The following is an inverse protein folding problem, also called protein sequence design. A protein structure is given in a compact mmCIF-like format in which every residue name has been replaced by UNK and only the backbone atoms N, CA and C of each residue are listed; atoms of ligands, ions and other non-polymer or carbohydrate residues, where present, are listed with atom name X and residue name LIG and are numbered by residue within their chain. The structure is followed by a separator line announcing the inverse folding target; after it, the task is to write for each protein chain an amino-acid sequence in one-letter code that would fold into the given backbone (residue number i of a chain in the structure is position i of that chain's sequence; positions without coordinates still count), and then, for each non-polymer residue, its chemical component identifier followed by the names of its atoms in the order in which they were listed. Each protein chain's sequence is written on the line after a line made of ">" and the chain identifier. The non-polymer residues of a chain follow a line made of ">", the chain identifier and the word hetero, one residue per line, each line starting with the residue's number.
data_IF_476660088102
#
_entry.id   IF_476660088102
#
_cell.length_a   1.000
_cell.length_b   1.000
_cell.length_c   1.000
_cell.angle_alpha   90.00
_cell.angle_beta   90.00
_cell.angle_gamma   90.00
#
_symmetry.space_group_name_H-M   'P 1'
#
loop_
_entity.id
_entity.type
_entity.pdbx_description
1 polymer ?
#
# COMPACT_ATOMS: atom_id res chain seq x y z
N UNK A 1 -0.95 -34.94 43.00
CA UNK A 1 -1.34 -34.99 41.35
C UNK A 1 -2.20 -33.62 41.62
N UNK A 2 -1.70 -32.33 41.52
CA UNK A 2 -2.46 -31.33 41.52
C UNK A 2 -2.35 -30.20 40.71
N UNK A 3 -3.19 -30.39 39.81
CA UNK A 3 -3.35 -29.38 38.37
C UNK A 3 -3.52 -28.30 38.92
N UNK A 4 -3.24 -26.98 39.13
CA UNK A 4 -3.39 -25.68 39.44
C UNK A 4 -4.97 -24.63 38.22
N UNK A 5 -5.42 -24.04 38.48
CA UNK A 5 -6.44 -23.85 37.29
C UNK A 5 -5.92 -22.59 37.36
N UNK A 6 -5.20 -21.44 36.49
CA UNK A 6 -5.40 -20.41 35.52
C UNK A 6 -3.68 -20.26 35.60
N UNK A 7 -3.58 -20.46 34.71
CA UNK A 7 -2.21 -19.50 33.90
C UNK A 7 -2.12 -20.00 32.19
N UNK A 8 -3.30 -19.53 31.77
CA UNK A 8 -3.17 -19.12 30.03
C UNK A 8 -1.75 -18.08 30.50
N UNK A 9 -0.91 -18.50 29.66
CA UNK A 9 0.22 -17.29 29.29
C UNK A 9 -0.51 -16.77 27.87
N UNK A 10 -0.85 -15.58 28.43
CA UNK A 10 -0.98 -14.53 27.38
C UNK A 10 0.12 -14.27 26.66
N UNK A 11 0.82 -14.75 26.08
CA UNK A 11 2.05 -15.12 25.00
C UNK A 11 2.26 -13.76 24.99
N UNK A 12 3.29 -13.58 25.00
CA UNK A 12 3.27 -11.82 24.84
C UNK A 12 3.86 -11.75 23.29
N UNK A 13 2.62 -10.92 22.53
CA UNK A 13 2.44 -10.63 21.29
C UNK A 13 3.66 -9.75 21.08
N UNK A 14 4.26 -11.12 19.66
CA UNK A 14 5.52 -10.67 19.12
C UNK A 14 4.68 -8.98 18.54
N UNK A 15 5.09 -7.95 18.78
CA UNK A 15 4.61 -7.03 18.27
C UNK A 15 5.52 -6.83 17.12
N UNK A 16 5.30 -7.57 16.25
CA UNK A 16 6.25 -7.76 14.45
C UNK A 16 5.72 -6.08 14.26
N UNK A 17 6.15 -5.07 14.98
CA UNK A 17 6.24 -3.98 14.17
C UNK A 17 6.87 -4.24 12.60
N UNK A 18 6.23 -4.98 11.30
CA UNK A 18 6.03 -5.05 10.17
C UNK A 18 6.72 -3.52 9.50
N UNK A 19 8.01 -3.31 9.77
CA UNK A 19 8.72 -2.42 8.62
C UNK A 19 7.91 -1.56 8.45
N UNK A 20 7.50 -0.10 9.34
CA UNK A 20 7.44 1.57 9.60
C UNK A 20 6.37 1.59 8.79
N UNK A 21 4.99 0.72 8.08
CA UNK A 21 4.26 1.57 7.75
C UNK A 21 3.11 1.24 8.48
N UNK A 22 2.14 2.39 8.53
CA UNK A 22 1.26 2.58 9.51
C UNK A 22 -0.62 1.96 8.64
N UNK A 23 -0.58 0.27 9.32
CA UNK A 23 -1.70 0.18 8.61
C UNK A 23 -3.02 0.45 8.93
N UNK A 24 -3.00 1.74 10.21
CA UNK A 24 -4.48 2.30 9.82
C UNK A 24 -4.90 3.20 8.72
N UNK A 25 -3.85 3.94 8.71
CA UNK A 25 -3.60 5.15 7.49
C UNK A 25 -3.79 4.15 5.79
N UNK A 26 -3.13 2.83 5.81
CA UNK A 26 -3.35 2.27 4.71
C UNK A 26 -4.62 1.30 4.61
N UNK A 27 -5.16 1.31 4.85
CA UNK A 27 -7.06 1.08 5.59
C UNK A 27 -7.96 1.68 5.07
N UNK A 28 -7.85 3.03 5.91
CA UNK A 28 -8.07 4.21 5.73
C UNK A 28 -8.19 4.92 4.25
N UNK A 29 -6.65 5.15 3.60
CA UNK A 29 -6.64 5.49 2.66
C UNK A 29 -7.57 4.80 1.51
N UNK A 30 -7.19 3.19 1.65
CA UNK A 30 -7.54 2.14 0.76
C UNK A 30 -9.48 2.11 0.51
N UNK A 31 -9.77 2.33 2.16
CA UNK A 31 -11.10 2.52 1.72
C UNK A 31 -11.70 4.09 1.43
N UNK A 32 -11.32 5.09 1.90
CA UNK A 32 -11.79 6.32 1.01
C UNK A 32 -11.96 6.74 -0.71
N UNK A 33 -10.34 6.06 -0.85
CA UNK A 33 -10.18 6.11 -2.26
C UNK A 33 -10.73 5.22 -3.13
N UNK A 34 -11.20 4.21 -2.45
CA UNK A 34 -11.92 3.01 -3.33
C UNK A 34 -13.44 3.46 -3.40
N UNK A 35 -14.34 4.53 -2.24
CA UNK A 35 -15.45 5.01 -2.19
C UNK A 35 -15.34 6.15 -3.36
N UNK A 36 -14.46 6.99 -2.76
CA UNK A 36 -14.30 8.85 -3.44
C UNK A 36 -13.91 8.40 -5.33
N UNK A 37 -13.20 7.67 -5.73
CA UNK A 37 -13.23 7.52 -7.18
C UNK A 37 -13.55 6.10 -7.55
N UNK A 38 -13.27 5.03 -7.07
CA UNK A 38 -14.50 3.90 -7.49
C UNK A 38 -15.53 4.09 -7.48
N UNK A 39 -16.36 4.20 -6.93
CA UNK A 39 -17.46 4.49 -7.23
C UNK A 39 -18.33 5.57 -8.24
N UNK A 40 -17.72 6.66 -8.47
CA UNK A 40 -17.76 7.85 -9.26
C UNK A 40 -18.04 7.33 -11.00
N UNK A 41 -16.78 6.50 -10.93
CA UNK A 41 -16.02 6.00 -12.04
C UNK A 41 -16.94 4.95 -12.46
N UNK A 42 -17.41 4.16 -11.98
CA UNK A 42 -18.13 2.78 -11.74
C UNK A 42 -19.86 3.56 -12.62
N UNK A 43 -19.73 4.83 -11.79
CA UNK A 43 -21.62 5.31 -12.06
C UNK A 43 -21.67 6.08 -13.11
N UNK A 44 -20.36 6.68 -13.27
CA UNK A 44 -20.45 7.61 -14.64
C UNK A 44 -20.50 7.02 -15.93
N UNK A 45 -20.10 5.58 -15.75
CA UNK A 45 -19.62 4.65 -17.09
C UNK A 45 -20.58 3.72 -17.61
N UNK A 46 -21.80 3.97 -16.14
CA UNK A 46 -22.67 3.21 -16.58
C UNK A 46 -23.70 4.13 -17.57
N UNK A 47 -23.52 5.47 -17.34
CA UNK A 47 -24.47 6.20 -17.58
C UNK A 47 -24.20 6.07 -19.53
N UNK A 48 -23.56 5.68 -19.98
CA UNK A 48 -23.01 5.06 -21.71
C UNK A 48 -23.22 4.28 -22.02
N UNK A 49 -24.00 3.33 -21.50
CA UNK A 49 -24.62 1.93 -21.98
C UNK A 49 -25.77 1.51 -21.58
N UNK A 50 -26.64 0.97 -22.31
CA UNK A 50 -28.13 0.16 -22.62
C UNK A 50 -27.81 -1.31 -22.51
N UNK A 51 -27.88 -1.80 -21.37
CA UNK A 51 -27.18 -3.21 -21.59
C UNK A 51 -28.11 -4.22 -21.56
N UNK A 52 -29.01 -4.41 -22.88
CA UNK A 52 -30.03 -5.15 -23.13
C UNK A 52 -29.87 -6.54 -23.74
N UNK A 53 -28.63 -7.01 -24.06
CA UNK A 53 -28.09 -8.15 -24.33
C UNK A 53 -27.17 -8.24 -23.95
N UNK A 54 -26.44 -10.27 -23.50
CA UNK A 54 -25.95 -10.14 -23.18
C UNK A 54 -24.49 -10.06 -23.75
N UNK A 55 -24.55 -10.29 -25.36
CA UNK A 55 -23.51 -9.66 -26.07
C UNK A 55 -22.74 -7.66 -25.45
N UNK A 56 -23.65 -7.14 -25.68
CA UNK A 56 -23.74 -5.97 -25.15
C UNK A 56 -22.96 -5.55 -24.17
N UNK A 57 -23.73 -6.53 -23.05
CA UNK A 57 -22.97 -6.57 -21.07
C UNK A 57 -21.11 -7.05 -21.51
N UNK A 58 -21.21 -8.00 -22.13
CA UNK A 58 -19.53 -7.97 -22.52
C UNK A 58 -18.59 -6.89 -23.36
N UNK A 59 -19.13 -6.91 -24.75
CA UNK A 59 -18.45 -5.55 -25.01
C UNK A 59 -18.14 -4.21 -24.26
N UNK A 60 -19.37 -3.96 -23.46
CA UNK A 60 -19.06 -2.82 -22.30
C UNK A 60 -18.17 -3.32 -21.74
N UNK A 61 -18.38 -4.35 -20.39
CA UNK A 61 -17.04 -4.63 -19.88
C UNK A 61 -15.55 -4.67 -20.54
N UNK A 62 -15.48 -5.01 -21.47
CA UNK A 62 -14.24 -4.76 -22.53
C UNK A 62 -13.75 -3.85 -22.71
N UNK A 63 -14.45 -2.61 -23.43
CA UNK A 63 -14.47 -1.17 -23.54
C UNK A 63 -14.67 -0.71 -22.43
N UNK A 64 -15.00 -0.75 -21.22
CA UNK A 64 -14.74 0.14 -20.52
C UNK A 64 -13.46 -0.40 -19.30
N UNK A 65 -12.78 -1.76 -19.01
CA UNK A 65 -12.21 -2.39 -18.11
C UNK A 65 -11.01 -2.46 -19.34
N UNK A 66 -11.13 -2.00 -20.28
CA UNK A 66 -9.24 -2.06 -20.94
C UNK A 66 -8.84 -0.47 -20.80
N UNK A 67 -9.68 0.53 -20.93
CA UNK A 67 -8.90 1.46 -20.70
C UNK A 67 -8.30 1.53 -18.65
N UNK A 68 -9.64 1.34 -18.12
CA UNK A 68 -9.22 1.78 -16.42
C UNK A 68 -8.00 0.80 -16.19
N UNK A 69 -8.23 -0.36 -16.83
CA UNK A 69 -6.84 -1.24 -16.20
C UNK A 69 -5.74 -0.77 -16.88
N UNK A 70 -5.84 -0.12 -18.34
CA UNK A 70 -4.61 0.37 -18.87
C UNK A 70 -4.15 2.14 -17.89
N UNK A 71 -5.13 2.73 -17.54
CA UNK A 71 -4.67 3.94 -16.76
C UNK A 71 -4.48 3.50 -15.42
N UNK A 72 -4.64 1.85 -14.65
CA UNK A 72 -4.24 1.72 -13.12
C UNK A 72 -3.01 1.42 -13.39
N UNK A 73 -2.61 0.85 -14.19
CA UNK A 73 -1.39 0.06 -14.55
C UNK A 73 -0.22 1.48 -15.29
N UNK A 74 -0.81 2.26 -15.54
CA UNK A 74 0.56 3.71 -15.82
C UNK A 74 0.46 3.93 -14.68
N UNK A 75 -0.71 4.67 -13.72
CA UNK A 75 -0.57 5.26 -12.31
C UNK A 75 0.12 4.49 -11.77
N UNK A 76 0.08 3.22 -11.25
CA UNK A 76 1.00 2.40 -10.74
C UNK A 76 2.59 2.21 -11.31
N UNK A 77 2.66 2.18 -12.12
CA UNK A 77 4.35 2.62 -12.89
C UNK A 77 4.83 3.59 -12.68
N UNK A 78 3.76 4.57 -13.13
CA UNK A 78 4.15 6.19 -12.47
C UNK A 78 4.82 6.51 -11.09
N UNK A 79 4.02 5.75 -10.39
CA UNK A 79 3.63 5.77 -8.27
C UNK A 79 5.38 5.21 -8.54
N UNK A 80 5.20 4.16 -8.82
CA UNK A 80 6.87 3.36 -8.82
C UNK A 80 8.19 3.84 -8.73
N UNK A 81 7.65 4.48 -10.22
CA UNK A 81 9.04 5.39 -10.44
C UNK A 81 8.98 6.41 -9.80
N UNK A 82 8.10 7.04 -9.39
CA UNK A 82 8.23 8.22 -8.53
C UNK A 82 8.75 7.97 -6.89
N UNK A 83 8.14 7.12 -6.50
CA UNK A 83 8.57 6.19 -5.16
C UNK A 83 10.18 6.03 -5.32
N UNK A 84 10.68 5.00 -6.13
CA UNK A 84 12.12 4.64 -6.65
C UNK A 84 13.00 5.87 -7.44
N UNK A 85 12.34 7.68 -7.57
CA UNK A 85 13.09 8.65 -7.63
C UNK A 85 13.02 9.29 -6.20
N UNK A 86 12.51 9.27 -5.43
CA UNK A 86 12.39 9.47 -3.63
C UNK A 86 13.70 9.05 -2.76
N UNK A 87 13.11 7.87 -2.60
CA UNK A 87 14.18 6.69 -1.57
C UNK A 87 15.56 7.84 -2.16
N UNK A 88 16.05 8.54 -2.02
CA UNK A 88 17.27 8.67 -1.61
C UNK A 88 17.73 8.46 0.09
N UNK A 89 18.46 7.51 0.11
CA UNK A 89 18.37 7.10 1.67
C UNK A 89 19.97 7.71 1.57
N UNK A 90 20.07 8.77 2.32
CA UNK A 90 21.31 9.15 2.62
C UNK A 90 21.12 8.75 4.16
N UNK A 91 22.04 7.09 4.24
CA UNK A 91 22.51 6.34 5.42
C UNK A 91 22.73 7.43 6.09
N UNK A 92 22.31 8.16 7.46
CA UNK A 92 22.83 8.37 8.12
C UNK A 92 23.85 7.85 9.13
N UNK A 93 25.23 7.95 8.84
CA UNK A 93 26.07 6.84 8.86
C UNK A 93 28.08 6.59 8.97
N UNK A 94 28.15 7.34 8.23
CA UNK A 94 29.44 8.05 7.18
C UNK A 94 30.11 8.93 7.87
N UNK A 95 29.91 9.36 9.72
CA UNK A 95 30.36 10.19 9.58
C UNK A 95 32.06 9.48 10.27
N UNK A 96 33.03 8.92 9.56
CA UNK A 96 34.19 8.92 10.08
C UNK A 96 35.14 10.17 10.04
N UNK A 97 35.35 10.31 10.75
CA UNK A 97 36.60 11.64 11.34
C UNK A 97 37.76 11.41 12.40
N UNK A 98 38.48 10.41 12.45
CA UNK A 98 39.21 10.54 12.52
C UNK A 98 39.63 12.17 13.63
N UNK A 99 40.30 11.19 14.67
CA UNK A 99 41.10 12.11 16.07
C UNK A 99 42.01 11.18 16.20
N UNK A 100 43.27 11.26 15.56
CA UNK A 100 44.34 10.62 15.70
C UNK A 100 45.04 11.78 16.94
N UNK A 101 45.69 10.94 17.88
CA UNK A 101 46.84 11.94 18.31
C UNK A 101 46.82 12.72 19.42
N UNK A 102 46.29 12.67 20.93
CA UNK A 102 46.89 13.29 21.78
C UNK A 102 47.44 12.10 22.85
N UNK A 103 49.05 11.63 22.86
CA UNK A 103 49.91 12.03 23.82
C UNK A 103 50.05 11.56 25.36
N UNK A 104 50.02 10.68 26.03
CA UNK A 104 51.61 10.01 26.04
C UNK A 104 52.23 11.41 27.18
N UNK A 105 51.91 10.95 28.42
CA UNK A 105 52.55 10.47 29.55
C UNK A 105 51.76 9.89 30.65
#
# INVERSE_FOLDING_TARGET
>A
MSIRPGSSPVQPVEEVEVEGVDYGWVMQTTFVVTILVGAPIVAFLSLFVTLESWGARAAFAVRVGAPIWFLTAVAVAVYARRTEAGDGYASPGDETGENDENGGI
#
